data_IF_426586050319
#
_entry.id   IF_426586050319
#
_cell.length_a   1.000
_cell.length_b   1.000
_cell.length_c   1.000
_cell.angle_alpha   90.00
_cell.angle_beta   90.00
_cell.angle_gamma   90.00
#
_symmetry.space_group_name_H-M   'P 1'
#
loop_
_entity.id
_entity.type
_entity.pdbx_description
1 polymer ?
#
# COMPACT_ATOMS: atom_id res chain seq x y z
N UNK A 1 6.07 -26.25 13.61
CA UNK A 1 4.73 -25.86 14.44
C UNK A 1 5.11 -24.29 14.41
N UNK A 2 5.80 -23.51 14.72
CA UNK A 2 5.58 -22.34 14.26
C UNK A 2 5.11 -21.42 13.12
N UNK A 3 5.51 -22.17 12.07
CA UNK A 3 5.14 -21.53 10.19
C UNK A 3 3.57 -21.95 10.57
N UNK A 4 2.94 -22.17 11.09
CA UNK A 4 1.03 -22.46 10.94
C UNK A 4 0.83 -21.37 11.56
N UNK A 5 1.65 -21.19 13.00
CA UNK A 5 0.96 -19.88 13.60
C UNK A 5 1.18 -18.57 13.16
N UNK A 6 1.94 -17.99 12.20
CA UNK A 6 1.87 -16.83 11.38
C UNK A 6 1.27 -17.27 10.10
N UNK A 7 1.05 -18.21 9.76
CA UNK A 7 -0.24 -18.22 8.53
C UNK A 7 -1.51 -17.94 9.26
N UNK A 8 -1.64 -18.57 10.16
CA UNK A 8 -3.20 -18.31 11.06
C UNK A 8 -3.33 -16.85 11.65
N UNK A 9 -2.32 -15.88 11.50
CA UNK A 9 -2.27 -15.20 13.06
C UNK A 9 -2.33 -13.59 11.74
N UNK A 10 -1.94 -14.38 10.27
CA UNK A 10 -2.66 -13.46 8.87
C UNK A 10 -4.04 -13.32 9.06
N UNK A 11 -4.37 -14.41 9.07
CA UNK A 11 -6.03 -14.73 8.69
C UNK A 11 -7.00 -14.04 9.81
N UNK A 12 -6.37 -13.57 10.93
CA UNK A 12 -6.81 -12.35 12.11
C UNK A 12 -6.77 -11.17 11.92
N UNK A 13 -6.40 -10.60 10.96
CA UNK A 13 -6.70 -9.23 10.80
C UNK A 13 -7.25 -8.76 10.00
N UNK A 14 -8.31 -7.74 9.76
CA UNK A 14 -9.43 -6.95 8.96
C UNK A 14 -8.80 -7.50 6.97
N UNK A 15 -8.31 -8.88 6.87
CA UNK A 15 -8.02 -9.18 5.61
C UNK A 15 -9.06 -9.72 4.62
N UNK A 16 -10.41 -10.02 5.24
CA UNK A 16 -11.56 -10.50 4.58
C UNK A 16 -12.02 -9.51 3.58
N UNK A 17 -11.49 -8.52 3.18
CA UNK A 17 -11.91 -7.45 2.29
C UNK A 17 -11.31 -7.69 0.95
N UNK A 18 -10.21 -8.68 0.74
CA UNK A 18 -9.53 -8.42 -0.30
C UNK A 18 -8.78 -9.45 -0.61
N UNK A 19 -8.94 -10.58 -0.94
CA UNK A 19 -8.25 -12.01 -1.46
C UNK A 19 -6.77 -11.46 -1.34
N UNK A 20 -6.40 -12.52 -0.67
CA UNK A 20 -4.54 -12.10 -0.84
C UNK A 20 -4.44 -13.09 -1.89
N UNK A 21 -4.94 -13.72 -2.54
CA UNK A 21 -4.54 -13.85 -4.48
C UNK A 21 -4.10 -13.33 -5.05
N UNK A 22 -4.54 -11.88 -5.60
CA UNK A 22 -3.35 -10.71 -6.00
C UNK A 22 -3.62 -9.38 -5.40
N UNK A 23 -3.13 -8.58 -5.87
CA UNK A 23 -2.91 -6.91 -5.42
C UNK A 23 -3.47 -6.83 -6.72
N UNK A 24 -4.42 -5.94 -6.70
CA UNK A 24 -4.77 -5.00 -7.41
C UNK A 24 -4.00 -3.47 -7.38
N UNK A 25 -4.28 -3.19 -9.07
CA UNK A 25 -3.75 -1.52 -8.98
C UNK A 25 -4.68 -0.46 -8.27
N UNK A 26 -3.95 0.35 -7.75
CA UNK A 26 -4.96 1.58 -7.62
C UNK A 26 -5.40 2.75 -7.81
N UNK A 27 -5.98 3.01 -8.63
CA UNK A 27 -6.18 3.84 -9.42
C UNK A 27 -7.52 4.67 -9.52
N UNK A 28 -7.32 6.33 -9.12
CA UNK A 28 -8.79 7.18 -9.39
C UNK A 28 -10.14 6.35 -7.98
N UNK A 29 -9.34 6.51 -6.75
CA UNK A 29 -9.87 5.59 -5.57
C UNK A 29 -10.64 4.50 -5.85
N UNK A 30 -10.04 3.72 -6.85
CA UNK A 30 -10.73 1.89 -6.42
C UNK A 30 -9.45 1.01 -7.24
N UNK A 31 -9.71 0.22 -6.68
CA UNK A 31 -8.64 -0.65 -7.06
C UNK A 31 -8.86 -1.72 -8.04
N UNK A 32 -8.24 -1.67 -9.50
CA UNK A 32 -7.77 -2.44 -10.69
C UNK A 32 -7.09 -3.11 -11.08
N UNK A 33 -7.93 -4.60 -11.26
CA UNK A 33 -6.59 -5.23 -12.44
C UNK A 33 -6.65 -4.32 -13.23
N UNK A 34 -5.02 -4.70 -13.67
CA UNK A 34 -4.28 -4.07 -14.62
C UNK A 34 -4.75 -4.27 -16.00
N UNK A 35 -5.02 -4.19 -17.08
CA UNK A 35 -5.45 -3.92 -18.51
C UNK A 35 -5.35 -5.51 -19.05
N UNK A 36 -3.87 -5.75 -18.95
CA UNK A 36 -3.59 -7.05 -19.81
C UNK A 36 -3.50 -8.27 -18.60
N UNK A 37 -4.28 -8.08 -17.62
CA UNK A 37 -4.57 -9.01 -16.43
C UNK A 37 -3.29 -9.79 -16.18
N UNK A 38 -2.00 -9.39 -16.24
CA UNK A 38 -0.58 -9.91 -15.95
C UNK A 38 -0.72 -9.68 -14.29
N UNK A 39 0.21 -10.98 -13.68
CA UNK A 39 0.85 -10.41 -12.36
C UNK A 39 2.14 -10.68 -12.13
N UNK A 40 2.88 -10.26 -11.20
CA UNK A 40 3.97 -10.97 -11.45
C UNK A 40 4.26 -11.17 -9.43
N UNK A 41 5.39 -12.48 -8.90
CA UNK A 41 4.87 -13.02 -7.60
C UNK A 41 5.96 -12.12 -7.23
N UNK A 42 5.97 -11.82 -5.98
CA UNK A 42 6.55 -11.22 -4.90
C UNK A 42 7.05 -12.38 -3.49
N UNK A 43 8.12 -12.38 -3.30
CA UNK A 43 9.02 -13.13 -2.17
C UNK A 43 9.62 -12.89 -0.88
N UNK A 44 9.39 -13.71 0.10
CA UNK A 44 9.93 -13.33 0.73
C UNK A 44 11.43 -13.81 0.83
N UNK A 45 12.04 -12.63 1.38
CA UNK A 45 13.84 -12.76 1.03
C UNK A 45 14.81 -13.88 1.82
N UNK A 46 14.14 -14.13 2.96
CA UNK A 46 14.72 -14.69 3.69
C UNK A 46 14.20 -16.45 3.86
N UNK A 47 13.43 -16.42 3.24
CA UNK A 47 12.73 -17.85 3.05
C UNK A 47 12.71 -18.91 1.87
N UNK A 48 12.36 -17.74 0.46
CA UNK A 48 12.17 -17.80 -0.52
C UNK A 48 10.60 -18.29 -1.01
N UNK A 49 9.61 -18.17 0.40
CA UNK A 49 8.38 -18.23 0.01
C UNK A 49 7.83 -17.76 -0.89
N UNK A 50 6.85 -17.98 -1.82
CA UNK A 50 6.03 -16.81 -2.07
C UNK A 50 5.02 -16.07 -1.14
N UNK A 51 4.91 -14.80 -1.56
CA UNK A 51 4.28 -14.02 -0.44
C UNK A 51 2.27 -14.01 -1.25
N UNK A 52 2.46 -13.34 -2.41
CA UNK A 52 1.62 -13.32 -3.62
C UNK A 52 1.90 -13.13 -4.62
N UNK A 53 0.43 -12.59 -5.33
CA UNK A 53 0.89 -12.31 -6.50
C UNK A 53 0.51 -10.47 -6.67
N UNK A 54 0.90 -9.75 -7.95
CA UNK A 54 0.79 -7.97 -7.83
C UNK A 54 0.49 -7.88 -9.13
N UNK A 55 -0.62 -7.11 -9.44
CA UNK A 55 -0.81 -6.78 -10.86
C UNK A 55 0.42 -6.44 -11.67
N UNK A 56 0.38 -6.80 -12.37
CA UNK A 56 1.63 -6.18 -13.37
C UNK A 56 0.74 -4.80 -14.48
N UNK A 57 1.30 -3.24 -13.89
CA UNK A 57 0.49 -2.36 -15.03
C UNK A 57 1.58 -2.00 -15.98
N UNK A 58 0.76 -1.50 -17.05
CA UNK A 58 1.41 -1.35 -18.41
C UNK A 58 1.29 -0.47 -18.94
N UNK A 59 1.27 0.12 -20.56
CA UNK A 59 1.27 1.33 -20.80
C UNK A 59 -0.23 2.01 -20.77
N UNK A 60 -1.29 0.74 -21.17
CA UNK A 60 -2.54 1.50 -21.00
C UNK A 60 -2.94 1.39 -19.71
N UNK A 61 -2.31 0.98 -18.46
CA UNK A 61 -3.14 1.54 -16.98
C UNK A 61 -2.34 2.55 -16.10
N UNK A 62 -1.19 2.57 -17.29
CA UNK A 62 -0.06 3.87 -16.84
C UNK A 62 -1.23 5.44 -17.34
N UNK A 63 -1.71 5.57 -18.90
CA UNK A 63 -2.45 5.93 -19.31
C UNK A 63 -3.68 6.49 -18.47
N UNK A 64 -4.18 5.73 -17.76
CA UNK A 64 -5.31 5.31 -16.80
C UNK A 64 -4.82 6.17 -15.81
N UNK A 65 -3.85 6.27 -14.83
CA UNK A 65 -3.72 6.95 -14.10
C UNK A 65 -3.47 7.93 -13.97
N UNK A 66 -2.49 8.62 -15.15
CA UNK A 66 -2.10 9.72 -15.48
C UNK A 66 -3.58 10.52 -15.84
N UNK A 67 -4.18 10.24 -16.60
CA UNK A 67 -5.77 10.99 -17.14
C UNK A 67 -6.38 10.44 -15.90
N UNK A 68 -6.69 9.74 -14.62
CA UNK A 68 -7.17 10.23 -13.52
C UNK A 68 -6.12 11.37 -12.46
N UNK A 69 -5.27 11.27 -12.23
CA UNK A 69 -4.20 12.62 -11.80
C UNK A 69 -4.24 14.22 -12.37
N UNK A 70 -4.51 13.78 -14.06
CA UNK A 70 -4.82 15.16 -14.82
C UNK A 70 -6.62 15.68 -14.53
N UNK A 71 -7.00 14.61 -14.32
CA UNK A 71 -8.87 15.11 -14.14
C UNK A 71 -8.76 15.37 -12.63
N UNK A 72 -8.02 14.96 -11.54
CA UNK A 72 -7.63 15.63 -10.11
C UNK A 72 -6.86 16.71 -9.79
N UNK A 73 -6.27 17.61 -10.97
CA UNK A 73 -5.33 18.02 -10.78
C UNK A 73 -5.87 19.45 -11.97
N UNK A 74 -7.57 19.32 -12.06
CA UNK A 74 -7.63 20.15 -13.53
C UNK A 74 -7.86 21.69 -12.76
N UNK A 75 -8.51 22.37 -13.46
CA UNK A 75 -8.99 23.85 -12.87
C UNK A 75 -10.29 23.74 -12.21
N UNK A 76 -10.48 23.88 -11.34
CA UNK A 76 -12.14 23.97 -11.16
C UNK A 76 -12.28 22.36 -10.04
N UNK A 77 -11.41 21.42 -10.17
CA UNK A 77 -11.50 20.35 -8.90
C UNK A 77 -11.38 19.99 -7.83
N UNK A 78 -12.07 19.48 -6.85
CA UNK A 78 -11.85 19.47 -5.54
C UNK A 78 -10.68 19.59 -5.07
N UNK A 79 -9.47 18.70 -5.48
CA UNK A 79 -8.26 19.05 -5.02
C UNK A 79 -7.31 19.95 -5.28
N UNK A 80 -7.63 20.73 -6.39
CA UNK A 80 -7.38 22.25 -6.79
C UNK A 80 -7.98 23.65 -6.07
N UNK A 81 -8.90 23.13 -5.80
CA UNK A 81 -9.85 24.57 -4.82
C UNK A 81 -9.80 24.06 -3.94
N UNK A 82 -9.42 22.97 -2.95
CA UNK A 82 -9.55 22.18 -1.42
C UNK A 82 -8.35 24.19 -1.05
N UNK A 83 -8.65 24.12 0.07
CA UNK A 83 -7.32 24.58 0.86
C UNK A 83 -6.48 24.52 1.27
N UNK A 84 -4.81 25.08 1.41
CA UNK A 84 -3.96 24.48 1.91
C UNK A 84 -3.78 23.72 3.32
N UNK A 85 -4.64 24.38 4.25
CA UNK A 85 -4.49 23.85 5.48
C UNK A 85 -6.07 22.10 5.20
N UNK A 86 -6.88 22.11 4.71
CA UNK A 86 -7.52 21.55 4.27
C UNK A 86 -6.92 19.62 3.68
N UNK A 87 -5.61 20.47 3.15
CA UNK A 87 -4.50 19.54 2.20
C UNK A 87 -3.92 18.81 3.83
N UNK A 88 -3.62 20.03 4.15
CA UNK A 88 -2.21 19.46 5.28
C UNK A 88 -3.46 18.63 6.44
N UNK A 89 -4.59 19.12 6.95
CA UNK A 89 -5.07 17.81 8.03
C UNK A 89 -5.64 16.44 7.04
N UNK A 90 -5.65 16.26 5.78
CA UNK A 90 -5.35 15.13 4.65
C UNK A 90 -4.42 14.35 5.27
N UNK A 91 -3.13 14.63 5.11
CA UNK A 91 -1.94 14.58 4.95
C UNK A 91 -1.75 13.97 6.83
N UNK A 92 -2.27 14.81 7.60
CA UNK A 92 -2.15 14.54 9.17
C UNK A 92 -3.27 13.47 8.81
N UNK A 93 -4.08 13.04 8.78
CA UNK A 93 -5.04 11.95 8.76
C UNK A 93 -4.56 10.68 8.39
N UNK A 94 -3.93 10.65 7.18
CA UNK A 94 -2.93 9.85 6.83
C UNK A 94 -1.77 9.43 7.54
N UNK A 95 -1.04 10.41 8.28
CA UNK A 95 -0.09 10.20 9.39
C UNK A 95 -0.83 9.49 10.54
N UNK A 96 -2.22 9.13 10.87
CA UNK A 96 -2.80 9.11 12.11
C UNK A 96 -3.39 7.46 11.57
N UNK A 97 -3.36 7.48 10.65
CA UNK A 97 -3.73 6.11 9.98
C UNK A 97 -2.53 5.23 10.04
N UNK A 98 -0.88 5.67 9.63
CA UNK A 98 0.11 4.77 9.69
C UNK A 98 0.67 4.50 10.82
N UNK A 99 0.27 5.39 11.77
CA UNK A 99 0.51 5.70 13.47
C UNK A 99 -0.34 4.48 13.95
N UNK A 100 -1.59 4.72 13.89
CA UNK A 100 -2.90 3.23 14.16
C UNK A 100 -2.10 1.93 13.20
N UNK A 101 -1.83 2.05 11.86
CA UNK A 101 -1.14 0.56 11.52
C UNK A 101 -0.16 0.34 11.44
N UNK A 102 0.84 0.97 12.27
CA UNK A 102 2.44 0.75 12.57
C UNK A 102 2.88 -0.85 12.35
N UNK A 103 2.34 -1.52 12.97
CA UNK A 103 2.91 -2.98 13.54
C UNK A 103 2.28 -3.44 12.66
N UNK A 104 1.30 -2.99 11.45
CA UNK A 104 1.04 -4.31 10.54
C UNK A 104 2.25 -3.54 9.12
N UNK A 105 2.37 -2.30 9.17
CA UNK A 105 2.58 -1.50 8.34
C UNK A 105 4.44 -2.46 8.23
N UNK A 106 4.86 -2.06 9.35
CA UNK A 106 6.51 -2.95 9.95
C UNK A 106 6.70 -4.14 9.44
N UNK A 107 5.76 -5.20 9.84
CA UNK A 107 5.59 -6.35 9.80
C UNK A 107 5.64 -6.68 7.90
N UNK A 108 4.87 -5.81 6.89
CA UNK A 108 4.52 -6.02 5.76
C UNK A 108 6.30 -5.69 4.94
N UNK A 109 6.87 -4.28 5.40
CA UNK A 109 8.12 -3.87 5.30
C UNK A 109 9.16 -5.07 5.28
N UNK A 110 9.21 -5.94 6.39
CA UNK A 110 9.98 -6.53 6.84
C UNK A 110 9.83 -7.96 5.96
N UNK A 111 8.20 -8.47 5.54
CA UNK A 111 8.25 -9.76 5.21
C UNK A 111 8.53 -9.77 3.86
N UNK A 112 8.52 -8.32 2.73
CA UNK A 112 8.59 -7.89 1.49
C UNK A 112 10.04 -7.40 1.26
N UNK A 113 10.88 -6.97 1.93
CA UNK A 113 12.01 -5.99 1.61
C UNK A 113 12.99 -7.11 2.43
N UNK A 114 12.42 -7.90 3.71
CA UNK A 114 13.49 -8.96 4.13
C UNK A 114 14.41 -7.88 5.73
N UNK A 115 14.42 -6.56 6.08
CA UNK A 115 15.08 -5.95 6.51
C UNK A 115 14.48 -6.66 8.10
N UNK A 116 15.46 -6.30 9.25
CA UNK A 116 14.54 -6.40 10.73
C UNK A 116 13.76 -6.02 11.02
N UNK A 117 12.91 -6.68 11.62
CA UNK A 117 11.86 -5.78 11.93
C UNK A 117 11.70 -4.71 12.85
N UNK A 118 12.67 -4.43 13.74
CA UNK A 118 13.22 -3.53 14.50
C UNK A 118 13.60 -2.26 13.90
N UNK A 119 14.24 -2.47 12.37
CA UNK A 119 14.56 -1.16 12.14
C UNK A 119 13.25 -0.81 11.32
N UNK A 120 12.30 -1.90 10.37
CA UNK A 120 11.34 -0.50 9.68
C UNK A 120 10.20 -0.29 10.50
N UNK A 121 10.20 -0.83 12.25
CA UNK A 121 9.25 -0.30 12.95
C UNK A 121 9.74 0.83 13.56
N UNK A 122 11.07 1.28 13.90
CA UNK A 122 11.62 2.19 14.95
C UNK A 122 12.28 3.35 13.99
N UNK A 123 12.49 3.02 12.71
CA UNK A 123 12.85 4.23 11.34
C UNK A 123 12.25 4.36 10.48
N UNK A 124 12.19 3.09 9.97
CA UNK A 124 11.06 3.64 8.37
C UNK A 124 9.85 4.12 8.80
N UNK A 125 9.66 3.35 9.39
CA UNK A 125 7.78 3.91 10.12
C UNK A 125 7.95 5.35 10.81
N UNK A 126 7.85 5.37 11.58
CA UNK A 126 8.57 7.13 11.80
C UNK A 126 8.83 7.92 10.74
N UNK A 127 9.83 7.59 10.51
CA UNK A 127 10.57 8.80 9.25
C UNK A 127 9.55 8.74 8.46
N UNK A 128 8.39 7.64 8.07
CA UNK A 128 7.51 8.03 7.03
C UNK A 128 6.50 9.15 7.26
N UNK A 129 5.88 8.57 8.49
CA UNK A 129 4.83 9.27 9.73
C UNK A 129 5.04 10.50 9.99
N UNK A 130 6.47 11.08 10.04
CA UNK A 130 7.06 12.14 10.12
C UNK A 130 7.30 13.05 9.28
N UNK A 131 7.59 12.29 8.04
CA UNK A 131 6.93 13.23 6.75
C UNK A 131 5.97 13.62 6.45
N UNK A 132 5.00 13.14 6.72
CA UNK A 132 3.50 13.61 6.85
C UNK A 132 2.72 14.83 7.49
N UNK A 133 3.67 14.64 8.67
CA UNK A 133 3.36 15.94 9.87
C UNK A 133 3.50 17.00 9.44
#
# INVERSE_FOLDING_TARGET
MQFLILQRRYNTLRWNRYPVDSFQLFINNEWVDAVSKKTFETFNPATGALITNVAEGDVADVDKAVKAASDAFRLGSPWRRMDAAERGNLLNRLADLMERDRVILASLETLDNGKPYSVAYTADLPLSIACLR
#
